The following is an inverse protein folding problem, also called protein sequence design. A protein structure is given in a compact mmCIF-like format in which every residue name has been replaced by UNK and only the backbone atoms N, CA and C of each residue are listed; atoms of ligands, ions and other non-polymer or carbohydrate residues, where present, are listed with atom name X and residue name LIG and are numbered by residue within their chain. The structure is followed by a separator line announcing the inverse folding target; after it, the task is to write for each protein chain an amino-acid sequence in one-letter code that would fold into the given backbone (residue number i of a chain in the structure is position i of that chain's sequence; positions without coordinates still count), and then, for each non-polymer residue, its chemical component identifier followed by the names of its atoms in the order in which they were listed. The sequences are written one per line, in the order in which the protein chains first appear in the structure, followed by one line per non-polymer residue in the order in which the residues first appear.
data_IF_708563381493
#
_entry.id   IF_708563381493
#
_cell.length_a   1.000
_cell.length_b   1.000
_cell.length_c   1.000
_cell.angle_alpha   90.00
_cell.angle_beta   90.00
_cell.angle_gamma   90.00
#
_symmetry.space_group_name_H-M   'P 1'
#
loop_
_entity.id
_entity.type
_entity.pdbx_description
1 polymer ?
#
# COMPACT_ATOMS: atom_id res chain seq x y z
N UNK A 1 47.53 -13.37 38.72
CA UNK A 1 47.39 -12.42 37.29
C UNK A 1 46.29 -13.32 36.44
N UNK A 2 45.38 -14.08 36.80
CA UNK A 2 44.51 -14.92 36.33
C UNK A 2 43.42 -14.59 35.52
N UNK A 3 42.66 -13.89 36.82
CA UNK A 3 41.50 -13.27 37.24
C UNK A 3 40.87 -12.37 36.10
N UNK A 4 41.44 -11.13 35.42
CA UNK A 4 41.60 -9.95 34.16
C UNK A 4 41.06 -10.52 33.36
N UNK A 5 41.76 -11.62 32.67
CA UNK A 5 41.46 -12.47 31.62
C UNK A 5 40.21 -13.04 31.48
N UNK A 6 39.64 -13.59 32.31
CA UNK A 6 38.57 -13.99 32.57
C UNK A 6 37.54 -13.22 32.39
N UNK A 7 37.14 -11.97 33.10
CA UNK A 7 36.64 -11.19 33.09
C UNK A 7 36.43 -9.96 31.72
N UNK A 8 37.29 -10.16 30.88
CA UNK A 8 37.60 -9.20 29.58
C UNK A 8 36.68 -10.42 28.05
N UNK A 9 37.01 -11.61 28.58
CA UNK A 9 36.57 -12.46 27.80
C UNK A 9 34.82 -12.84 28.03
N UNK A 10 33.99 -12.68 29.46
CA UNK A 10 32.70 -12.56 30.01
C UNK A 10 32.65 -11.14 28.92
N UNK A 11 33.54 -9.58 29.15
CA UNK A 11 32.99 -8.61 28.28
C UNK A 11 32.43 -8.74 27.17
N UNK A 12 33.16 -9.66 26.57
CA UNK A 12 33.14 -9.68 25.11
C UNK A 12 32.04 -10.22 24.42
N UNK A 13 31.91 -11.64 25.22
CA UNK A 13 30.73 -12.24 24.83
C UNK A 13 29.48 -11.66 25.25
N UNK A 14 29.38 -10.69 26.29
CA UNK A 14 28.03 -10.07 26.38
C UNK A 14 28.22 -8.90 25.47
N UNK A 15 29.22 -8.24 24.93
CA UNK A 15 29.03 -7.27 23.80
C UNK A 15 28.88 -8.16 22.58
N UNK A 16 28.54 -9.11 22.07
CA UNK A 16 28.47 -10.05 20.94
C UNK A 16 26.98 -10.06 20.87
N UNK A 17 26.34 -10.38 22.25
CA UNK A 17 24.88 -10.68 22.40
C UNK A 17 23.71 -9.33 22.11
N UNK A 18 24.71 -8.18 23.10
CA UNK A 18 24.10 -6.94 22.21
C UNK A 18 24.34 -6.94 21.06
N UNK A 19 25.20 -7.22 20.36
CA UNK A 19 25.37 -6.71 18.99
C UNK A 19 23.80 -7.56 18.45
N UNK A 20 23.93 -8.85 18.63
CA UNK A 20 22.68 -10.10 18.11
C UNK A 20 21.25 -9.11 18.00
N UNK A 21 20.93 -8.86 19.85
CA UNK A 21 19.80 -8.50 20.05
C UNK A 21 19.19 -6.89 18.96
N UNK A 22 20.34 -6.24 18.89
CA UNK A 22 19.99 -5.06 17.92
C UNK A 22 19.74 -5.14 16.72
N UNK A 23 19.97 -6.20 16.45
CA UNK A 23 19.97 -6.83 14.51
C UNK A 23 18.63 -7.08 14.17
N UNK A 24 18.09 -7.38 15.85
CA UNK A 24 16.80 -8.12 15.34
C UNK A 24 15.45 -7.89 15.07
N UNK A 25 15.76 -6.25 15.85
CA UNK A 25 14.61 -5.14 16.15
C UNK A 25 14.19 -4.25 14.66
N UNK A 26 15.11 -4.58 13.99
CA UNK A 26 15.22 -4.05 12.90
C UNK A 26 14.16 -4.64 11.67
N UNK A 27 13.30 -5.86 11.79
CA UNK A 27 12.22 -6.32 10.91
C UNK A 27 11.03 -6.57 11.45
N UNK A 28 10.77 -5.26 12.16
CA UNK A 28 9.37 -4.99 12.11
C UNK A 28 8.38 -4.55 10.66
N UNK A 29 8.10 -5.93 10.20
CA UNK A 29 7.66 -5.85 9.16
C UNK A 29 6.45 -4.66 8.83
N UNK A 30 6.22 -3.63 8.51
CA UNK A 30 5.13 -2.61 8.23
C UNK A 30 3.93 -3.37 7.59
N UNK A 31 2.98 -3.27 8.07
CA UNK A 31 1.74 -3.72 7.29
C UNK A 31 1.89 -3.69 6.33
N UNK A 32 1.38 -4.12 4.46
CA UNK A 32 1.28 -3.80 3.79
C UNK A 32 -0.28 -3.14 3.81
N UNK A 33 -0.36 -1.70 3.14
CA UNK A 33 -1.96 -1.47 2.90
C UNK A 33 -2.17 -0.68 1.71
N UNK A 34 -2.95 -0.19 1.52
CA UNK A 34 -3.58 0.44 0.34
C UNK A 34 -4.82 1.89 0.39
N UNK A 35 -4.49 2.55 0.16
CA UNK A 35 -5.47 3.79 0.10
C UNK A 35 -6.34 3.93 -0.93
N UNK A 36 -7.94 3.39 -1.06
CA UNK A 36 -8.58 3.13 -2.40
C UNK A 36 -9.82 4.83 -1.89
N UNK A 37 -9.52 5.72 -2.97
CA UNK A 37 -10.59 6.54 -2.79
C UNK A 37 -11.83 6.07 -3.90
N UNK A 38 -12.52 6.49 -3.51
CA UNK A 38 -13.93 5.55 -3.96
C UNK A 38 -15.58 5.68 -4.25
N UNK A 39 -15.63 6.20 -4.91
CA UNK A 39 -16.81 6.90 -5.63
C UNK A 39 -18.37 5.62 -5.30
N UNK A 40 -17.79 4.73 -5.12
CA UNK A 40 -18.91 3.62 -4.64
C UNK A 40 -19.52 3.35 -3.65
N UNK A 41 -20.86 3.38 -3.50
CA UNK A 41 -21.77 2.69 -2.00
C UNK A 41 -20.73 1.86 -1.50
N UNK A 42 -20.49 1.60 0.24
CA UNK A 42 -19.45 1.01 0.57
C UNK A 42 -20.25 -0.59 0.76
N UNK A 43 -21.66 -0.47 0.78
CA UNK A 43 -21.98 -2.04 1.30
C UNK A 43 -21.60 -2.71 -0.65
N UNK A 44 -21.87 -2.17 -1.60
CA UNK A 44 -21.43 -3.07 -2.74
C UNK A 44 -20.10 -2.80 -3.12
N UNK A 45 -18.59 -2.76 -2.23
CA UNK A 45 -17.49 -3.08 -2.18
C UNK A 45 -16.25 -3.67 -0.85
N UNK A 46 -17.42 -3.04 -0.24
CA UNK A 46 -16.90 -3.45 1.52
C UNK A 46 -16.78 -4.73 1.47
N UNK A 47 -17.40 -6.31 0.82
CA UNK A 47 -17.03 -7.59 1.33
C UNK A 47 -16.08 -8.44 0.42
N UNK A 48 -16.01 -7.41 -1.24
CA UNK A 48 -14.58 -7.29 -2.05
C UNK A 48 -13.23 -7.01 -1.55
N UNK A 49 -13.64 -6.03 -0.85
CA UNK A 49 -12.36 -5.38 0.03
C UNK A 49 -12.23 -6.36 1.20
N UNK A 50 -13.03 -6.51 2.07
CA UNK A 50 -12.83 -8.04 2.89
C UNK A 50 -11.99 -9.37 2.63
N UNK A 51 -12.77 -9.53 1.80
CA UNK A 51 -11.84 -10.78 1.34
C UNK A 51 -10.91 -10.87 0.08
N UNK A 52 -10.38 -9.45 -0.34
CA UNK A 52 -9.27 -9.11 -0.85
C UNK A 52 -8.19 -8.97 0.60
N UNK A 53 -8.75 -8.13 1.26
CA UNK A 53 -7.71 -7.85 2.45
C UNK A 53 -7.64 -9.65 3.14
N UNK A 54 -8.30 -10.19 3.69
CA UNK A 54 -8.37 -11.74 4.21
C UNK A 54 -7.04 -12.61 3.37
N UNK A 55 -7.35 -12.71 1.71
CA UNK A 55 -6.69 -13.19 1.13
C UNK A 55 -5.23 -13.46 1.13
N UNK A 56 -5.01 -11.74 1.09
CA UNK A 56 -3.37 -11.12 0.65
C UNK A 56 -2.48 -10.63 2.44
N UNK A 57 -3.10 -10.39 3.16
CA UNK A 57 -3.17 -9.77 4.29
C UNK A 57 -2.59 -8.31 4.24
N UNK A 58 -3.48 -7.95 2.73
CA UNK A 58 -2.75 -6.19 2.67
C UNK A 58 -4.22 -5.34 3.61
N UNK A 59 -3.78 -4.52 4.60
CA UNK A 59 -4.92 -3.61 4.91
C UNK A 59 -5.20 -2.67 3.96
N UNK A 60 -6.77 -2.96 3.49
CA UNK A 60 -7.49 -1.50 2.86
C UNK A 60 -7.90 -0.62 3.53
N UNK A 61 -7.41 0.87 3.53
CA UNK A 61 -8.31 1.74 3.79
C UNK A 61 -9.04 2.92 2.76
N UNK A 62 -9.78 2.86 2.96
CA UNK A 62 -11.17 3.32 2.33
C UNK A 62 -11.60 4.65 2.69
N UNK A 63 -11.72 5.92 1.22
CA UNK A 63 -12.24 7.01 1.56
C UNK A 63 -13.15 7.11 0.62
N UNK A 64 -14.43 7.48 1.05
CA UNK A 64 -15.99 7.36 0.20
C UNK A 64 -15.89 8.69 -0.23
N UNK A 65 -16.22 9.18 -1.81
CA UNK A 65 -16.27 10.46 -1.83
C UNK A 65 -17.58 10.29 -2.96
N UNK A 66 -18.66 10.94 -2.47
CA UNK A 66 -19.73 10.77 -3.72
C UNK A 66 -19.70 11.87 -4.78
N UNK A 67 -19.29 12.81 -4.18
CA UNK A 67 -18.91 13.84 -5.52
C UNK A 67 -17.80 14.18 -5.45
N UNK A 68 -17.09 14.76 -6.22
CA UNK A 68 -15.82 15.54 -6.23
C UNK A 68 -14.64 14.77 -6.62
N UNK A 69 -14.38 13.59 -6.75
CA UNK A 69 -13.46 12.64 -6.31
C UNK A 69 -12.22 13.10 -7.23
N UNK A 70 -11.97 13.54 -8.37
CA UNK A 70 -11.05 14.07 -9.47
C UNK A 70 -10.64 15.51 -8.70
N UNK A 71 -11.41 16.52 -8.06
CA UNK A 71 -11.09 17.57 -7.96
C UNK A 71 -10.27 17.41 -6.13
N UNK A 72 -10.51 16.27 -5.88
CA UNK A 72 -10.07 16.09 -4.48
C UNK A 72 -8.78 15.62 -4.65
N UNK A 73 -7.99 14.53 -5.87
CA UNK A 73 -7.19 13.57 -6.24
C UNK A 73 -6.31 15.23 -6.82
N UNK A 74 -6.72 16.02 -7.43
CA UNK A 74 -6.03 17.68 -8.40
C UNK A 74 -6.36 18.32 -6.79
N UNK A 75 -6.64 18.49 -5.86
CA UNK A 75 -6.57 19.52 -4.95
C UNK A 75 -4.78 18.56 -3.96
N UNK A 76 -5.22 17.59 -3.91
CA UNK A 76 -4.15 16.60 -3.40
C UNK A 76 -2.94 16.90 -3.84
N UNK A 77 -2.96 16.58 -5.27
CA UNK A 77 -1.98 16.55 -5.87
C UNK A 77 -0.69 15.17 -5.47
N UNK A 78 0.34 15.86 -5.93
CA UNK A 78 1.90 14.95 -5.41
C UNK A 78 1.81 14.65 -3.92
N UNK A 79 0.64 15.29 -2.89
CA UNK A 79 0.94 14.60 -1.59
C UNK A 79 -0.61 14.04 -1.46
N UNK A 80 -1.14 13.53 -2.42
CA UNK A 80 -2.62 12.57 -2.35
C UNK A 80 -1.89 11.29 -1.67
N UNK A 81 -2.56 10.77 -0.18
CA UNK A 81 -2.33 9.08 0.04
C UNK A 81 -3.23 8.14 -1.12
N UNK A 82 -3.86 8.65 -2.29
CA UNK A 82 -4.57 7.31 -2.53
C UNK A 82 -3.86 6.90 -3.81
N UNK A 83 -3.52 5.66 -3.67
CA UNK A 83 -2.85 4.37 -4.78
C UNK A 83 -4.15 4.01 -5.78
N UNK A 84 -5.60 3.70 -5.20
CA UNK A 84 -6.13 3.34 -5.95
C UNK A 84 -7.49 4.49 -6.11
N UNK A 85 -7.75 4.79 -7.14
CA UNK A 85 -9.26 5.24 -7.66
C UNK A 85 -10.27 4.24 -8.18
N UNK A 86 -11.37 4.14 -7.24
CA UNK A 86 -12.91 3.21 -8.17
C UNK A 86 -13.98 3.84 -8.14
N UNK A 87 -14.51 4.07 -9.49
CA UNK A 87 -15.30 4.98 -9.76
C UNK A 87 -16.35 3.89 -10.79
N UNK A 88 -18.07 4.52 -10.94
CA UNK A 88 -18.89 4.12 -12.04
C UNK A 88 -18.84 4.29 -12.83
N UNK A 89 -18.16 5.75 -13.74
CA UNK A 89 -18.60 6.22 -14.77
C UNK A 89 -16.77 6.19 -15.60
N UNK A 90 -16.79 5.80 -16.97
CA UNK A 90 -16.10 6.26 -18.24
C UNK A 90 -15.24 7.70 -18.36
N UNK A 91 -16.35 8.30 -17.66
CA UNK A 91 -16.18 9.89 -18.04
C UNK A 91 -14.85 10.58 -17.29
N UNK A 92 -15.60 9.83 -15.61
CA UNK A 92 -14.83 10.35 -14.90
C UNK A 92 -13.10 9.69 -14.97
N UNK A 93 -13.01 8.37 -15.67
CA UNK A 93 -11.86 7.98 -15.26
C UNK A 93 -11.15 8.82 -17.12
N UNK A 94 -11.68 8.64 -17.91
CA UNK A 94 -11.13 9.54 -19.03
C UNK A 94 -11.10 11.43 -18.93
N UNK A 95 -11.49 11.65 -17.93
CA UNK A 95 -11.24 13.14 -17.00
C UNK A 95 -9.97 12.56 -16.39
N UNK A 96 -10.40 12.17 -15.52
CA UNK A 96 -8.82 11.79 -14.34
C UNK A 96 -7.29 11.42 -15.18
N UNK A 97 -7.68 11.04 -16.25
CA UNK A 97 -6.59 10.80 -17.38
C UNK A 97 -5.95 11.81 -17.90
N UNK A 98 -6.58 12.80 -18.67
CA UNK A 98 -6.84 13.78 -19.33
C UNK A 98 -6.54 14.79 -18.29
N UNK A 99 -6.44 15.05 -17.30
CA UNK A 99 -6.03 16.21 -16.22
C UNK A 99 -4.70 15.20 -15.27
N UNK A 100 -4.13 14.07 -15.90
CA UNK A 100 -3.10 13.69 -14.96
C UNK A 100 -3.10 13.17 -13.84
N UNK A 101 -4.01 12.27 -13.11
CA UNK A 101 -4.10 12.25 -11.87
C UNK A 101 -4.40 10.89 -11.98
N UNK A 102 -3.71 9.82 -13.18
CA UNK A 102 -3.83 8.58 -12.95
C UNK A 102 -2.16 8.03 -13.90
N UNK A 103 -1.86 6.97 -13.13
CA UNK A 103 -0.47 6.74 -13.79
C UNK A 103 -0.81 5.01 -14.92
N UNK A 104 0.01 4.90 -15.90
CA UNK A 104 -0.05 3.59 -16.72
C UNK A 104 0.06 2.54 -15.86
N UNK A 105 -0.76 1.35 -15.81
CA UNK A 105 -0.25 -0.20 -15.38
C UNK A 105 0.23 -0.96 -16.36
N UNK A 106 1.08 -1.38 -16.16
CA UNK A 106 1.29 -2.67 -16.87
C UNK A 106 1.44 -4.01 -16.04
N UNK A 107 0.74 -4.56 -15.93
CA UNK A 107 -0.14 -5.93 -15.87
C UNK A 107 -0.58 -6.99 -16.99
N UNK A 108 0.00 -8.05 -16.86
CA UNK A 108 -0.31 -9.27 -17.72
C UNK A 108 -1.41 -9.58 -16.93
N UNK A 109 -2.10 -10.30 -15.46
CA UNK A 109 -3.37 -10.25 -14.97
C UNK A 109 -4.34 -9.61 -15.32
N UNK A 110 -3.99 -8.28 -15.18
CA UNK A 110 -4.57 -7.11 -16.17
C UNK A 110 -5.47 -7.59 -17.22
N UNK A 111 -3.92 -7.86 -18.23
CA UNK A 111 -4.47 -7.95 -19.63
C UNK A 111 -5.10 -8.98 -20.26
N UNK A 112 -4.69 -10.16 -19.57
CA UNK A 112 -5.72 -11.22 -19.32
C UNK A 112 -6.70 -11.58 -18.90
N UNK A 113 -7.30 -10.71 -18.65
CA UNK A 113 -8.83 -10.59 -17.94
C UNK A 113 -9.63 -9.33 -18.44
N UNK A 114 -9.33 -8.30 -18.58
CA UNK A 114 -9.71 -7.22 -18.73
C UNK A 114 -9.49 -7.10 -20.42
N UNK A 115 -10.98 -7.33 -21.13
CA UNK A 115 -10.75 -7.07 -22.47
C UNK A 115 -10.45 -5.95 -23.20
N UNK A 116 -9.35 -5.84 -24.19
CA UNK A 116 -8.84 -4.55 -24.77
C UNK A 116 -9.90 -2.86 -24.76
N UNK A 117 -11.32 -3.54 -25.77
CA UNK A 117 -11.93 -2.29 -25.75
C UNK A 117 -12.80 -2.17 -24.42
N UNK A 118 -12.43 -2.72 -23.13
CA UNK A 118 -13.11 -1.95 -21.57
C UNK A 118 -11.88 -1.47 -20.87
N UNK A 119 -10.47 -1.55 -21.47
CA UNK A 119 -9.19 -0.60 -20.85
C UNK A 119 -8.14 0.47 -21.90
N UNK A 120 -7.72 1.08 -20.95
CA UNK A 120 -6.64 1.93 -21.42
C UNK A 120 -5.50 1.23 -22.34
N UNK A 121 -5.33 1.73 -23.28
CA UNK A 121 -4.24 0.74 -23.67
C UNK A 121 -2.88 0.50 -23.39
#
# INVERSE_FOLDING_TARGET
MTDTLSAVRRIQTLSAFAALALSASAFAATAAEVNIYSSREPQLIEPMLKAFSDKTGIKTNVVFVRDGLNERLAAEARNSPADVMLTVDITRLTEAKDQGLTQPIVSQAVNAIVPANLRDP
#
